data_IF_236935843701
#
_entry.id   IF_236935843701
#
_cell.length_a   1.000
_cell.length_b   1.000
_cell.length_c   1.000
_cell.angle_alpha   90.00
_cell.angle_beta   90.00
_cell.angle_gamma   90.00
#
_symmetry.space_group_name_H-M   'P 1'
#
loop_
_entity.id
_entity.type
_entity.pdbx_description
1 polymer ?
#
# COMPACT_ATOMS: atom_id res chain seq x y z
N UNK A 1 7.90 25.07 3.54
CA UNK A 1 6.79 25.56 3.16
C UNK A 1 5.88 25.75 4.48
N UNK A 2 7.05 26.33 5.79
CA UNK A 2 6.76 26.66 7.01
C UNK A 2 6.28 28.23 7.06
N UNK A 3 7.03 28.82 6.72
CA UNK A 3 7.23 30.42 7.00
C UNK A 3 5.42 31.05 6.48
N UNK A 4 5.25 30.58 5.29
CA UNK A 4 4.10 31.75 4.73
C UNK A 4 2.66 31.52 5.03
N UNK A 5 2.35 30.57 6.25
CA UNK A 5 1.00 29.94 6.66
C UNK A 5 1.09 31.16 7.71
N UNK A 6 1.77 31.82 8.17
CA UNK A 6 1.38 32.75 9.33
C UNK A 6 0.45 34.11 8.97
N UNK A 7 1.35 34.82 7.90
CA UNK A 7 0.28 35.86 7.60
C UNK A 7 -1.31 35.88 6.68
N UNK A 8 -1.50 34.98 6.53
CA UNK A 8 -2.63 34.84 5.77
C UNK A 8 -3.45 34.21 5.73
N UNK A 9 -4.49 34.38 7.06
CA UNK A 9 -5.60 33.41 7.00
C UNK A 9 -6.73 32.85 6.42
N UNK A 10 -7.10 33.53 5.62
CA UNK A 10 -7.65 32.47 4.57
C UNK A 10 -7.25 31.24 3.94
N UNK A 11 -5.99 31.21 4.04
CA UNK A 11 -5.22 29.88 3.02
C UNK A 11 -5.45 29.41 4.60
N UNK A 12 -5.81 28.73 5.53
CA UNK A 12 -5.62 28.33 6.58
C UNK A 12 -7.54 27.85 6.09
N UNK A 13 -8.06 28.40 5.56
CA UNK A 13 -9.81 27.45 5.35
C UNK A 13 -9.66 26.89 3.84
N UNK A 14 -8.58 26.73 3.46
CA UNK A 14 -8.64 25.44 2.06
C UNK A 14 -8.33 24.59 2.34
N UNK A 15 -8.50 23.79 3.09
CA UNK A 15 -8.10 22.39 3.36
C UNK A 15 -7.28 21.86 4.24
N UNK A 16 -6.89 20.77 5.01
CA UNK A 16 -5.66 20.37 5.80
C UNK A 16 -5.36 19.56 4.53
N UNK A 17 -4.19 19.62 4.98
CA UNK A 17 -2.59 19.11 3.80
C UNK A 17 -3.58 17.68 3.21
N UNK A 18 -4.29 16.65 4.12
CA UNK A 18 -4.76 15.27 3.77
C UNK A 18 -5.68 15.63 2.71
N UNK A 19 -7.12 16.71 2.87
CA UNK A 19 -7.80 16.86 1.71
C UNK A 19 -6.92 17.07 0.14
N UNK A 20 -5.99 18.16 0.50
CA UNK A 20 -5.17 18.58 -0.58
C UNK A 20 -4.59 17.30 -1.86
N UNK A 21 -4.33 16.19 -0.54
CA UNK A 21 -3.39 15.02 -1.28
C UNK A 21 -4.72 13.93 -2.06
N UNK A 22 -5.69 14.09 -1.31
CA UNK A 22 -6.75 13.34 -1.48
C UNK A 22 -7.34 13.91 -2.94
N UNK A 23 -7.31 15.42 -2.76
CA UNK A 23 -8.01 15.68 -4.28
C UNK A 23 -6.71 15.64 -5.39
N UNK A 24 -5.45 16.18 -5.23
CA UNK A 24 -4.29 15.74 -6.07
C UNK A 24 -4.39 14.31 -6.90
N UNK A 25 -4.72 12.98 -6.09
CA UNK A 25 -4.99 11.94 -6.19
C UNK A 25 -6.14 11.25 -7.04
N UNK A 26 -7.23 12.26 -6.75
CA UNK A 26 -8.53 12.25 -7.63
C UNK A 26 -8.19 13.23 -9.36
N UNK A 27 -8.18 13.89 -8.82
CA UNK A 27 -7.63 15.01 -9.93
C UNK A 27 -6.95 13.96 -11.25
N UNK A 28 -5.61 13.95 -10.80
CA UNK A 28 -4.27 12.76 -11.50
C UNK A 28 -5.22 11.69 -11.87
N UNK A 29 -6.15 10.85 -11.27
CA UNK A 29 -6.74 10.01 -11.53
C UNK A 29 -7.51 10.07 -13.18
N UNK A 30 -8.84 11.70 -12.66
CA UNK A 30 -9.46 11.71 -13.71
C UNK A 30 -8.76 12.70 -14.94
N UNK A 31 -7.86 13.00 -15.04
CA UNK A 31 -7.26 13.96 -15.88
C UNK A 31 -6.67 12.85 -17.45
N UNK A 32 -6.17 12.27 -17.33
CA UNK A 32 -6.22 10.70 -18.47
C UNK A 32 -7.42 11.15 -19.36
N UNK A 33 -8.33 10.77 -18.62
CA UNK A 33 -9.60 10.37 -19.22
C UNK A 33 -10.19 11.91 -19.69
N UNK A 34 -9.99 12.72 -19.40
CA UNK A 34 -10.81 13.99 -19.97
C UNK A 34 -9.63 14.87 -20.57
N UNK A 35 -8.26 14.14 -20.97
CA UNK A 35 -7.55 14.59 -21.79
C UNK A 35 -7.44 14.14 -23.07
N UNK A 36 -7.63 12.50 -22.82
CA UNK A 36 -8.05 11.68 -23.72
C UNK A 36 -9.19 12.28 -24.66
N UNK A 37 -10.71 12.52 -23.71
CA UNK A 37 -11.64 13.31 -24.39
C UNK A 37 -11.18 14.41 -25.33
N UNK A 38 -10.63 15.61 -25.03
CA UNK A 38 -10.58 16.39 -24.93
C UNK A 38 -9.74 16.67 -26.24
N UNK A 39 -8.36 15.40 -26.90
CA UNK A 39 -7.88 14.88 -27.98
C UNK A 39 -8.89 14.26 -28.76
N UNK A 40 -10.28 13.75 -28.57
CA UNK A 40 -10.61 13.26 -29.54
C UNK A 40 -9.87 11.67 -29.42
N UNK A 41 -9.35 10.65 -28.62
CA UNK A 41 -8.26 9.82 -28.54
C UNK A 41 -7.41 9.77 -29.65
N UNK A 42 -7.38 11.05 -30.27
CA UNK A 42 -5.74 11.48 -30.87
C UNK A 42 -4.56 11.44 -30.61
N UNK A 43 -3.55 10.78 -30.16
CA UNK A 43 -2.43 11.31 -29.56
C UNK A 43 -1.45 11.23 -30.59
N UNK A 44 -1.59 12.30 -31.59
CA UNK A 44 -0.55 12.75 -32.16
C UNK A 44 0.81 13.78 -32.03
N UNK A 45 2.00 13.59 -32.04
CA UNK A 45 3.20 14.13 -31.68
C UNK A 45 3.61 15.11 -30.46
N UNK A 46 3.87 16.36 -30.10
CA UNK A 46 3.63 16.88 -28.85
C UNK A 46 3.13 16.55 -27.90
N UNK A 47 1.83 16.61 -28.61
CA UNK A 47 0.41 16.43 -27.20
C UNK A 47 0.51 14.83 -26.86
N UNK A 48 0.48 14.09 -27.86
CA UNK A 48 0.88 12.81 -27.67
C UNK A 48 2.08 12.38 -26.59
N UNK A 49 2.93 13.03 -26.47
CA UNK A 49 4.46 12.77 -25.65
C UNK A 49 3.96 13.01 -24.50
N UNK A 50 3.08 14.30 -24.48
CA UNK A 50 2.26 14.99 -23.33
C UNK A 50 1.57 14.29 -22.62
N UNK A 51 0.89 12.99 -23.22
CA UNK A 51 -0.56 12.34 -22.39
C UNK A 51 0.59 10.82 -22.02
N UNK A 52 1.63 10.62 -22.72
CA UNK A 52 1.92 9.79 -22.22
C UNK A 52 2.72 9.97 -20.92
N UNK A 53 3.63 11.28 -20.72
CA UNK A 53 3.92 11.18 -19.72
C UNK A 53 3.23 11.20 -18.23
N UNK A 54 2.01 11.92 -18.89
CA UNK A 54 0.75 12.41 -18.25
C UNK A 54 0.71 10.80 -17.49
N UNK A 55 0.71 9.47 -18.16
CA UNK A 55 -0.12 8.57 -17.86
C UNK A 55 1.32 7.98 -16.79
N UNK A 56 2.59 8.37 -17.26
CA UNK A 56 3.35 7.79 -16.43
C UNK A 56 3.66 8.59 -15.26
N UNK A 57 3.04 9.97 -14.86
CA UNK A 57 2.83 10.33 -13.48
C UNK A 57 1.99 10.13 -12.70
N UNK A 58 0.94 9.48 -13.58
CA UNK A 58 -0.35 8.86 -12.81
C UNK A 58 0.14 7.54 -11.60
N UNK A 59 0.88 7.11 -12.97
CA UNK A 59 1.17 5.39 -12.40
C UNK A 59 1.54 5.36 -11.09
N UNK A 60 3.06 6.29 -11.50
CA UNK A 60 4.12 6.57 -10.31
C UNK A 60 3.42 7.12 -9.42
N UNK A 61 2.38 8.00 -9.35
CA UNK A 61 1.58 8.56 -8.28
C UNK A 61 0.87 7.48 -7.34
N UNK A 62 0.09 6.45 -8.43
CA UNK A 62 -0.54 5.48 -7.65
C UNK A 62 0.03 4.39 -7.17
N UNK A 63 1.85 4.22 -7.34
CA UNK A 63 2.76 3.30 -6.19
C UNK A 63 2.96 4.46 -5.66
N UNK A 64 2.76 5.53 -5.41
CA UNK A 64 3.75 6.36 -4.42
C UNK A 64 2.42 6.39 -3.09
N UNK A 65 1.08 6.38 -3.22
CA UNK A 65 -0.34 6.04 -2.64
C UNK A 65 -0.13 4.95 -1.96
N UNK A 66 0.21 3.75 -2.70
CA UNK A 66 0.71 2.14 -2.27
C UNK A 66 1.49 2.19 -1.36
N UNK A 67 2.86 3.07 -1.43
CA UNK A 67 4.13 3.29 -0.78
C UNK A 67 3.27 3.78 0.38
N UNK A 68 2.62 4.41 0.88
CA UNK A 68 2.36 5.86 1.53
C UNK A 68 1.18 4.88 2.63
N UNK A 69 0.28 3.91 2.17
CA UNK A 69 -0.88 3.32 2.74
C UNK A 69 0.08 2.15 3.58
N UNK A 70 1.51 1.55 2.90
CA UNK A 70 2.28 0.62 3.80
C UNK A 70 2.99 1.01 5.05
N UNK A 71 3.09 2.58 4.83
CA UNK A 71 4.12 2.73 6.50
C UNK A 71 3.22 2.87 7.66
N UNK A 72 3.61 2.85 8.92
CA UNK A 72 3.19 3.20 10.10
C UNK A 72 3.90 4.10 10.30
N UNK A 73 2.32 5.18 11.10
CA UNK A 73 2.49 6.57 11.19
C UNK A 73 3.77 6.92 12.49
N UNK A 74 4.43 5.70 13.03
CA UNK A 74 5.38 5.66 13.95
C UNK A 74 5.73 4.42 14.25
N UNK A 75 7.29 4.22 14.53
CA UNK A 75 7.76 2.71 14.74
C UNK A 75 7.14 2.19 15.95
N UNK A 76 7.52 3.37 16.97
CA UNK A 76 6.62 3.08 18.69
C UNK A 76 5.14 2.51 18.68
N UNK A 77 4.33 2.96 17.99
CA UNK A 77 2.82 2.81 17.63
C UNK A 77 2.91 0.92 17.42
N UNK A 78 3.74 0.99 16.37
CA UNK A 78 3.59 0.13 15.16
C UNK A 78 4.11 -1.60 16.48
N UNK A 79 5.11 -0.75 16.90
CA UNK A 79 6.28 -2.15 17.87
C UNK A 79 5.04 -2.23 19.47
N UNK A 80 4.29 -1.16 19.46
CA UNK A 80 3.81 -1.38 21.48
C UNK A 80 2.15 -1.81 20.44
N UNK A 81 1.81 -2.01 19.37
CA UNK A 81 0.93 -2.55 18.94
C UNK A 81 1.18 -4.31 18.13
N UNK A 82 2.23 -4.71 17.98
CA UNK A 82 2.27 -5.72 18.12
C UNK A 82 2.78 -6.55 19.09
N UNK A 83 3.60 -6.22 20.24
CA UNK A 83 3.71 -6.38 21.68
C UNK A 83 1.97 -6.68 22.24
N UNK A 84 1.09 -6.17 22.50
CA UNK A 84 -0.13 -5.83 22.63
C UNK A 84 -1.03 -7.55 21.58
N UNK A 85 -0.93 -7.40 20.24
CA UNK A 85 -1.28 -8.46 19.28
C UNK A 85 -0.43 -9.83 20.20
N UNK A 86 1.01 -9.84 20.41
CA UNK A 86 1.52 -11.02 20.92
C UNK A 86 1.13 -11.19 22.13
N UNK A 87 0.38 -10.21 23.31
CA UNK A 87 -0.19 -10.58 24.40
C UNK A 87 -1.18 -11.32 24.20
N UNK A 88 -2.05 -10.68 23.41
CA UNK A 88 -3.91 -11.73 22.81
C UNK A 88 -3.67 -12.69 22.52
N UNK A 89 -2.47 -12.59 21.25
CA UNK A 89 -2.13 -13.85 20.71
C UNK A 89 -1.71 -15.08 21.91
N UNK A 90 -0.86 -14.86 23.12
CA UNK A 90 -0.68 -15.86 24.48
C UNK A 90 -1.76 -15.92 25.23
N UNK A 91 -2.65 -15.05 25.15
CA UNK A 91 -4.02 -15.00 26.25
C UNK A 91 -5.04 -16.29 25.73
N UNK A 92 -5.06 -15.94 23.81
CA UNK A 92 -6.21 -16.79 23.39
C UNK A 92 -5.56 -18.20 23.11
N UNK A 93 -4.10 -18.53 23.22
CA UNK A 93 -3.93 -20.00 23.21
C UNK A 93 -3.90 -20.36 24.43
N UNK A 94 -3.56 -19.93 25.78
CA UNK A 94 -3.59 -20.28 27.48
C UNK A 94 -5.33 -20.38 26.86
N UNK A 95 -6.23 -19.60 26.71
CA UNK A 95 -7.64 -19.71 27.19
C UNK A 95 -8.26 -21.07 25.89
N UNK A 96 -7.45 -21.65 25.00
CA UNK A 96 -7.66 -22.58 23.96
C UNK A 96 -6.66 -23.59 23.82
N UNK A 97 -5.63 -23.66 25.29
CA UNK A 97 -4.83 -24.72 25.27
C UNK A 97 -6.08 -26.07 26.26
N UNK A 98 -7.32 -26.19 26.22
CA UNK A 98 -8.04 -26.64 26.97
C UNK A 98 -8.90 -27.15 25.42
N UNK A 99 -8.74 -26.78 24.66
CA UNK A 99 -9.52 -27.38 22.87
C UNK A 99 -8.47 -27.80 22.58
N UNK A 100 -8.02 -28.94 22.06
CA UNK A 100 -7.19 -29.93 21.40
C UNK A 100 -7.56 -29.39 19.57
N UNK A 101 -7.98 -28.48 19.46
CA UNK A 101 -8.18 -27.78 17.78
C UNK A 101 -6.93 -27.66 17.40
N UNK A 102 -5.34 -27.08 17.80
CA UNK A 102 -4.55 -26.85 16.60
C UNK A 102 -3.07 -26.79 17.81
N UNK A 103 -2.18 -27.11 17.21
CA UNK A 103 -1.28 -27.53 18.18
C UNK A 103 0.18 -26.15 17.43
N UNK A 104 0.36 -25.71 19.02
CA UNK A 104 0.91 -24.61 18.76
C UNK A 104 2.52 -24.54 17.47
N UNK A 105 2.89 -25.62 17.73
CA UNK A 105 3.73 -26.09 16.12
C UNK A 105 3.46 -25.43 14.80
N UNK A 106 2.23 -25.28 14.25
CA UNK A 106 1.49 -24.76 13.43
C UNK A 106 1.57 -22.93 13.42
N UNK A 107 1.35 -22.42 14.04
CA UNK A 107 1.25 -20.95 13.73
C UNK A 107 2.98 -20.48 13.86
N UNK A 108 3.63 -20.83 14.68
CA UNK A 108 4.88 -20.41 15.08
C UNK A 108 5.67 -20.03 13.96
N UNK A 109 5.35 -20.69 12.34
CA UNK A 109 6.25 -20.34 11.31
C UNK A 109 5.53 -19.13 10.41
N UNK A 110 4.49 -19.06 11.23
CA UNK A 110 3.64 -18.19 10.18
C UNK A 110 3.87 -16.81 10.43
N UNK A 111 4.30 -16.56 11.63
CA UNK A 111 4.60 -14.99 12.24
C UNK A 111 5.56 -14.44 11.65
N UNK A 112 7.04 -15.32 11.57
CA UNK A 112 8.06 -14.41 11.74
C UNK A 112 8.94 -15.41 9.81
N UNK A 113 8.76 -14.86 8.80
CA UNK A 113 9.19 -15.40 7.65
C UNK A 113 10.90 -14.84 7.62
N UNK A 114 10.39 -13.34 8.05
CA UNK A 114 11.82 -12.75 7.86
C UNK A 114 12.40 -11.87 8.92
N UNK A 115 13.40 -12.16 9.40
CA UNK A 115 14.12 -11.47 10.58
C UNK A 115 14.85 -9.88 10.11
N UNK A 116 14.77 -9.18 10.83
CA UNK A 116 15.13 -7.70 10.53
C UNK A 116 16.23 -7.46 10.27
N UNK A 117 17.10 -8.26 10.60
CA UNK A 117 18.88 -8.33 9.79
C UNK A 117 18.58 -8.63 8.51
N UNK A 118 17.79 -10.11 8.23
CA UNK A 118 17.96 -10.04 6.68
C UNK A 118 17.16 -8.85 5.85
N UNK A 119 15.97 -8.47 6.38
CA UNK A 119 15.67 -7.11 5.08
C UNK A 119 16.49 -5.93 5.39
N UNK A 120 17.57 -5.66 6.54
CA UNK A 120 18.06 -5.07 6.29
C UNK A 120 19.45 -4.89 5.59
N UNK A 121 19.69 -6.68 4.96
CA UNK A 121 21.04 -6.61 4.15
C UNK A 121 20.42 -6.92 3.16
N UNK A 122 19.29 -6.86 2.75
CA UNK A 122 18.75 -6.82 1.09
C UNK A 122 18.97 -5.48 0.58
N UNK A 123 18.64 -5.82 -0.65
CA UNK A 123 18.71 -4.68 -1.85
C UNK A 123 17.21 -4.22 -1.94
N UNK A 124 17.45 -2.53 -1.78
CA UNK A 124 15.50 -2.38 -1.70
C UNK A 124 14.65 -2.64 -2.53
N UNK A 125 15.09 -3.06 -3.84
CA UNK A 125 14.28 -3.90 -4.85
C UNK A 125 13.60 -5.36 -4.30
N UNK A 126 14.77 -5.99 -3.88
CA UNK A 126 14.16 -7.11 -3.49
C UNK A 126 13.43 -7.20 -2.38
N UNK A 127 13.68 -6.16 -1.04
CA UNK A 127 12.55 -5.89 -0.09
C UNK A 127 11.65 -5.49 -0.57
N UNK A 128 11.33 -4.66 -1.22
CA UNK A 128 9.59 -4.49 -2.31
C UNK A 128 9.21 -5.33 -2.63
N UNK A 129 10.03 -6.24 -3.57
CA UNK A 129 9.34 -7.87 -4.24
C UNK A 129 9.25 -8.44 -3.23
N UNK A 130 9.85 -8.90 -1.86
CA UNK A 130 9.44 -9.59 -1.21
C UNK A 130 7.90 -9.38 -0.21
N UNK A 131 8.23 -7.84 -0.36
CA UNK A 131 6.89 -7.59 0.50
C UNK A 131 5.51 -7.78 -0.31
N UNK A 132 5.80 -7.63 -2.16
CA UNK A 132 4.33 -7.92 -2.27
C UNK A 132 4.21 -8.98 -2.42
N UNK A 133 5.44 -9.85 -2.46
CA UNK A 133 4.81 -11.91 -2.70
C UNK A 133 4.68 -12.18 -1.43
N UNK A 134 4.96 -11.63 -0.11
CA UNK A 134 4.16 -11.76 1.27
C UNK A 134 2.76 -11.42 0.65
N UNK A 135 2.62 -10.38 0.82
CA UNK A 135 1.29 -9.29 0.86
C UNK A 135 0.28 -10.75 -0.37
N UNK A 136 0.59 -10.72 -1.39
CA UNK A 136 0.18 -11.77 -2.38
C UNK A 136 0.11 -12.70 -1.77
N UNK A 137 1.01 -13.50 -1.29
CA UNK A 137 1.08 -15.29 -0.63
C UNK A 137 0.33 -15.00 0.83
N UNK A 138 -0.31 -14.54 1.35
CA UNK A 138 -0.86 -14.42 2.64
C UNK A 138 -1.95 -15.14 2.62
N UNK A 139 -3.09 -14.22 1.70
CA UNK A 139 -4.27 -15.62 1.22
C UNK A 139 -4.19 -16.81 1.12
N UNK A 140 -3.11 -17.35 0.30
CA UNK A 140 -2.58 -18.42 0.02
C UNK A 140 -2.53 -19.68 1.71
N UNK A 141 -1.23 -18.61 2.54
CA UNK A 141 -0.82 -18.93 3.59
C UNK A 141 -1.80 -18.96 4.74
N UNK A 142 -3.09 -18.61 4.49
CA UNK A 142 -3.87 -18.15 5.73
C UNK A 142 -5.17 -19.91 4.98
N UNK A 143 -5.30 -20.27 3.81
CA UNK A 143 -5.95 -20.96 3.34
C UNK A 143 -5.59 -22.38 3.65
N UNK A 144 -4.16 -22.33 3.42
CA UNK A 144 -3.23 -23.44 3.84
C UNK A 144 -3.82 -23.94 5.05
N UNK A 145 -3.98 -22.74 6.25
CA UNK A 145 -3.81 -23.17 7.76
C UNK A 145 -5.06 -23.68 7.81
N UNK A 146 -6.44 -23.14 6.65
CA UNK A 146 -7.43 -23.37 7.34
C UNK A 146 -8.24 -24.99 6.88
N UNK A 147 -7.28 -25.31 5.76
CA UNK A 147 -7.50 -27.01 5.20
C UNK A 147 -6.63 -27.54 6.25
N UNK A 148 -5.86 -27.51 7.13
CA UNK A 148 -5.03 -28.18 8.14
C UNK A 148 -6.16 -28.53 8.99
N UNK A 149 -6.90 -27.27 9.43
CA UNK A 149 -7.96 -27.15 10.60
C UNK A 149 -9.34 -27.77 10.41
N UNK A 150 -9.79 -28.15 8.70
CA UNK A 150 -10.78 -27.89 8.02
C UNK A 150 -11.32 -29.81 7.62
N UNK A 151 -12.77 -30.09 8.35
CA UNK A 151 -12.70 -31.79 7.51
C UNK A 151 -12.71 -31.48 6.23
N UNK A 152 -12.71 -32.74 5.47
CA UNK A 152 -12.80 -32.77 4.09
C UNK A 152 -14.05 -32.28 3.00
N UNK A 153 -15.15 -32.40 3.85
CA UNK A 153 -16.46 -31.60 3.70
C UNK A 153 -16.59 -30.03 3.43
N UNK A 154 -15.91 -29.51 4.43
CA UNK A 154 -16.04 -28.12 4.70
C UNK A 154 -14.48 -27.76 4.12
N UNK A 155 -13.83 -28.72 3.44
CA UNK A 155 -13.00 -27.82 2.88
C UNK A 155 -13.61 -27.41 1.29
N UNK A 156 -14.60 -28.53 0.68
CA UNK A 156 -14.94 -28.51 -0.50
C UNK A 156 -16.11 -26.98 -0.95
N UNK A 157 -16.62 -26.66 0.67
CA UNK A 157 -17.66 -25.80 0.83
C UNK A 157 -17.27 -24.33 0.81
N UNK A 158 -16.16 -24.16 1.54
CA UNK A 158 -15.06 -22.97 2.39
C UNK A 158 -13.83 -22.59 1.00
N UNK A 159 -13.91 -23.02 -0.39
CA UNK A 159 -12.75 -22.77 -1.63
C UNK A 159 -12.08 -23.16 -1.08
N UNK A 160 -11.56 -24.59 -0.30
CA UNK A 160 -10.04 -25.11 -0.09
C UNK A 160 -9.47 -23.92 0.91
N UNK A 161 -10.18 -23.79 1.66
CA UNK A 161 -10.06 -22.31 3.40
C UNK A 161 -10.02 -20.94 2.39
N UNK A 162 -10.29 -20.80 1.73
CA UNK A 162 -9.94 -18.87 0.94
C UNK A 162 -10.93 -18.65 1.50
N UNK A 163 -12.42 -18.90 1.64
CA UNK A 163 -13.43 -18.70 2.42
C UNK A 163 -13.47 -18.97 4.34
N UNK A 164 -14.23 -17.74 5.13
CA UNK A 164 -14.08 -18.25 6.37
C UNK A 164 -15.00 -19.40 6.26
N UNK A 165 -14.50 -20.21 7.21
CA UNK A 165 -14.70 -21.25 8.38
C UNK A 165 -16.23 -21.12 9.29
N UNK A 166 -16.75 -21.93 9.45
CA UNK A 166 -17.98 -22.26 10.13
C UNK A 166 -17.62 -22.30 11.74
N UNK A 167 -16.40 -22.06 12.38
CA UNK A 167 -15.80 -22.35 13.57
C UNK A 167 -15.21 -20.79 14.01
N UNK A 168 -15.66 -20.40 14.62
CA UNK A 168 -16.16 -18.83 15.24
C UNK A 168 -14.35 -18.50 15.92
N UNK A 169 -13.47 -19.60 16.60
CA UNK A 169 -12.12 -19.57 17.47
C UNK A 169 -11.33 -19.71 16.64
N UNK A 170 -11.50 -20.76 15.12
CA UNK A 170 -10.52 -20.77 14.18
C UNK A 170 -10.43 -19.46 13.26
N UNK A 171 -11.77 -18.77 13.29
CA UNK A 171 -11.12 -17.75 12.26
C UNK A 171 -10.90 -16.09 13.43
N UNK A 172 -11.32 -16.36 14.28
CA UNK A 172 -10.29 -15.30 15.61
C UNK A 172 -9.05 -15.41 15.59
N UNK A 173 -8.30 -16.69 15.34
CA UNK A 173 -6.67 -17.14 15.26
C UNK A 173 -6.17 -16.70 14.30
N UNK A 174 -7.14 -16.82 13.22
CA UNK A 174 -6.89 -16.63 11.80
C UNK A 174 -6.91 -14.95 11.50
N UNK A 175 -7.49 -14.08 12.31
CA UNK A 175 -7.78 -13.03 12.38
C UNK A 175 -6.36 -12.07 12.99
N UNK A 176 -6.37 -12.89 14.30
CA UNK A 176 -5.17 -12.25 14.68
C UNK A 176 -3.62 -12.57 13.99
N UNK A 177 -3.33 -13.86 13.76
CA UNK A 177 -2.30 -14.60 13.25
C UNK A 177 -1.65 -12.89 11.79
N UNK A 178 -3.44 -13.07 10.89
CA UNK A 178 -2.79 -11.82 9.66
C UNK A 178 -2.82 -10.64 10.28
N UNK A 179 -2.99 -10.26 11.36
CA UNK A 179 -3.19 -8.88 12.07
C UNK A 179 -1.24 -8.80 12.31
N UNK A 180 -0.47 -9.70 12.61
CA UNK A 180 0.11 -9.70 13.47
C UNK A 180 1.55 -9.81 12.64
N UNK A 181 1.08 -11.12 11.58
CA UNK A 181 1.93 -11.00 9.96
C UNK A 181 2.08 -9.56 9.45
N UNK A 182 0.99 -8.62 9.38
CA UNK A 182 0.95 -7.70 9.11
C UNK A 182 1.97 -6.68 9.39
N UNK A 183 1.58 -6.48 10.65
CA UNK A 183 2.43 -5.37 11.56
C UNK A 183 3.59 -5.67 11.61
N UNK A 184 4.24 -6.80 11.95
CA UNK A 184 5.90 -7.27 11.48
C UNK A 184 6.42 -7.16 10.29
N UNK A 185 5.85 -7.43 9.45
CA UNK A 185 6.25 -7.10 7.96
C UNK A 185 6.22 -5.24 7.67
N UNK A 186 5.26 -4.61 8.37
CA UNK A 186 5.42 -3.28 8.41
C UNK A 186 6.76 -2.79 8.97
N UNK A 187 6.90 -3.08 9.94
CA UNK A 187 8.06 -2.83 11.25
C UNK A 187 9.05 -3.33 11.14
N UNK A 188 9.25 -4.33 10.05
CA UNK A 188 10.82 -4.44 9.73
C UNK A 188 10.93 -3.72 8.57
N UNK A 189 10.09 -2.92 7.51
CA UNK A 189 10.18 -2.15 6.51
C UNK A 189 10.32 -1.21 6.58
N UNK A 190 9.89 -0.50 7.79
CA UNK A 190 9.51 0.79 8.56
C UNK A 190 11.07 1.43 8.53
N UNK A 191 12.32 0.81 8.31
CA UNK A 191 13.74 1.28 8.81
C UNK A 191 13.82 1.89 7.09
N UNK A 192 13.47 0.98 6.35
CA UNK A 192 13.87 0.95 4.74
C UNK A 192 12.39 2.08 4.07
N UNK A 193 12.00 2.75 4.63
CA UNK A 193 10.18 3.08 3.57
C UNK A 193 11.13 5.24 3.90
N UNK A 194 12.19 5.36 4.42
CA UNK A 194 12.12 6.62 4.19
C UNK A 194 13.60 6.93 2.84
N UNK A 195 13.85 5.72 2.44
CA UNK A 195 14.86 5.51 1.67
C UNK A 195 13.88 5.01 0.22
N UNK A 196 12.96 4.14 -0.01
CA UNK A 196 11.81 4.16 -0.69
C UNK A 196 10.81 5.16 -0.60
N UNK A 197 10.71 6.11 -0.03
CA UNK A 197 10.13 7.39 -0.23
C UNK A 197 10.70 8.47 -1.24
N UNK A 198 12.36 8.32 -0.59
CA UNK A 198 13.15 9.33 -1.85
C UNK A 198 13.75 8.68 -2.72
N UNK A 199 13.29 7.60 -2.93
CA UNK A 199 13.81 6.67 -4.52
C UNK A 199 12.59 7.45 -5.42
N UNK A 200 10.94 7.16 -4.93
CA UNK A 200 9.75 7.44 -5.34
C UNK A 200 9.93 9.03 -5.53
N UNK A 201 10.80 9.66 -4.70
CA UNK A 201 10.72 11.15 -5.17
C UNK A 201 11.61 11.77 -5.94
N UNK A 202 12.60 10.83 -6.43
CA UNK A 202 13.49 11.14 -7.13
C UNK A 202 13.05 10.59 -8.74
N UNK A 203 12.06 9.56 -8.96
CA UNK A 203 11.46 8.97 -10.20
C UNK A 203 10.21 10.08 -10.50
N UNK A 204 9.30 10.35 -9.39
CA UNK A 204 7.94 11.12 -9.36
C UNK A 204 8.14 12.52 -9.76
N UNK A 205 8.80 13.56 -8.90
CA UNK A 205 9.18 14.68 -9.27
C UNK A 205 9.64 14.98 -10.75
N UNK A 206 10.73 14.50 -11.05
CA UNK A 206 10.77 14.91 -12.56
C UNK A 206 9.96 14.75 -13.81
N UNK A 207 9.44 13.37 -14.06
CA UNK A 207 8.38 13.51 -14.65
C UNK A 207 6.88 14.29 -14.62
N UNK A 208 6.98 14.83 -13.52
CA UNK A 208 5.71 16.06 -12.75
C UNK A 208 5.95 17.40 -12.99
N UNK A 209 8.04 17.59 -13.07
CA UNK A 209 8.12 18.81 -14.10
C UNK A 209 7.69 18.58 -15.35
N UNK A 210 8.44 17.67 -15.84
CA UNK A 210 8.88 17.14 -17.34
C UNK A 210 7.24 17.79 -17.92
N UNK A 211 6.29 16.81 -16.93
CA UNK A 211 4.66 17.05 -17.98
C UNK A 211 4.41 18.06 -17.63
N UNK A 212 4.51 19.09 -16.29
CA UNK A 212 4.28 20.57 -16.32
C UNK A 212 4.83 21.71 -16.99
N UNK A 213 5.79 21.11 -18.00
CA UNK A 213 6.52 22.12 -18.89
C UNK A 213 5.97 21.73 -20.08
N UNK A 214 5.51 20.39 -20.73
CA UNK A 214 5.21 20.61 -21.73
C UNK A 214 3.61 21.10 -22.19
N UNK A 215 3.12 20.82 -20.37
CA UNK A 215 1.55 21.42 -20.25
C UNK A 215 1.49 23.41 -21.33
N UNK A 216 2.48 23.65 -20.51
CA UNK A 216 2.51 25.27 -20.53
C UNK A 216 3.14 25.20 -22.12
N UNK A 217 3.42 24.16 -22.53
CA UNK A 217 4.40 24.56 -24.01
C UNK A 217 3.43 24.33 -25.07
N UNK A 218 2.21 23.55 -24.52
CA UNK A 218 0.92 22.97 -25.06
C UNK A 218 -0.07 24.39 -25.10
N UNK A 219 -0.29 24.32 -24.19
CA UNK A 219 -1.27 25.53 -24.18
C UNK A 219 -0.72 27.03 -24.60
N UNK A 220 0.77 27.24 -24.89
CA UNK A 220 1.41 28.67 -25.08
C UNK A 220 1.37 28.13 -26.61
N UNK A 221 1.68 27.21 -27.31
CA UNK A 221 1.27 26.94 -28.95
C UNK A 221 -0.22 27.04 -29.11
N UNK A 222 -0.83 26.63 -28.28
CA UNK A 222 -2.81 26.53 -28.56
C UNK A 222 -3.07 28.03 -29.01
N UNK A 223 -2.65 28.90 -27.77
CA UNK A 223 -2.74 30.33 -27.73
C UNK A 223 -2.32 31.16 -29.54
N UNK A 224 -1.47 30.63 -29.05
CA UNK A 224 -0.37 31.58 -30.20
C UNK A 224 -1.37 31.13 -31.80
N UNK A 225 -1.61 29.69 -32.07
CA UNK A 225 -2.32 29.82 -32.95
C UNK A 225 -3.71 29.97 -33.16
N UNK A 226 -4.62 30.03 -32.03
CA UNK A 226 -5.39 31.19 -31.97
C UNK A 226 -6.75 29.60 -32.10
N UNK A 227 -6.72 28.59 -31.37
CA UNK A 227 -7.14 27.41 -31.55
C UNK A 227 -7.80 27.80 -29.60
N UNK A 228 -7.88 28.37 -29.39
CA UNK A 228 -8.05 28.54 -27.82
C UNK A 228 -9.92 29.61 -28.21
#
# INVERSE_FOLDING_TARGET
>A
MYPLRKKWAWLRAIGTTRHWLDFHIVMGLAAPFLVALHSAFKFGGLAGMAYWIMLAVVASGVVGRYLYAQIPRSRKDAELSLAELQRMNAQLTEDLSGQRLIAEEVWRPLVVPIRREEALKMNLGKALGLMLVLDLARPFRMAALRRQALSSWERATTLDGFLASSHPDLERVVALARRQSWLTAKICFLDRAGQIFKLWHVVHRPFSYAFLLLLVIHIGMAIWMGFL
#
